data_IF_091516421615
#
_entry.id   IF_091516421615
#
_cell.length_a   1.000
_cell.length_b   1.000
_cell.length_c   1.000
_cell.angle_alpha   90.00
_cell.angle_beta   90.00
_cell.angle_gamma   90.00
#
_symmetry.space_group_name_H-M   'P 1'
#
loop_
_entity.id
_entity.type
_entity.pdbx_description
1 polymer ?
#
# COMPACT_ATOMS: atom_id res chain seq x y z
N UNK A 1 -1.29 -4.10 -12.81
CA UNK A 1 -1.23 -3.70 -11.37
C UNK A 1 -2.33 -3.24 -10.79
N UNK A 2 -3.22 -2.12 -11.31
CA UNK A 2 -4.10 -0.98 -10.96
C UNK A 2 -5.27 -2.29 -10.19
N UNK A 3 -5.76 -3.86 -10.86
CA UNK A 3 -6.59 -4.64 -10.57
C UNK A 3 -6.12 -5.53 -9.12
N UNK A 4 -4.41 -5.56 -8.78
CA UNK A 4 -4.04 -5.99 -7.66
C UNK A 4 -3.92 -5.02 -6.75
N UNK A 5 -4.09 -3.73 -7.06
CA UNK A 5 -3.67 -2.72 -5.75
C UNK A 5 -5.26 -2.87 -5.10
N UNK A 6 -6.30 -2.85 -6.60
CA UNK A 6 -7.52 -2.88 -5.62
C UNK A 6 -8.29 -4.27 -5.65
N UNK A 7 -7.27 -5.61 -5.81
CA UNK A 7 -7.96 -6.54 -4.95
C UNK A 7 -7.41 -6.58 -3.61
N UNK A 8 -6.04 -5.63 -3.29
CA UNK A 8 -5.46 -6.17 -1.95
C UNK A 8 -6.39 -4.58 -0.75
N UNK A 9 -6.55 -3.42 -1.73
CA UNK A 9 -7.11 -3.06 -1.00
C UNK A 9 -8.57 -3.13 -0.10
N UNK A 10 -9.45 -3.95 -1.45
CA UNK A 10 -10.39 -4.36 -0.73
C UNK A 10 -10.21 -5.53 0.30
N UNK A 11 -9.41 -6.18 -0.07
CA UNK A 11 -8.87 -7.55 1.51
C UNK A 11 -8.77 -7.04 1.93
N UNK A 12 -7.73 -5.97 2.39
CA UNK A 12 -7.12 -5.29 3.68
C UNK A 12 -8.65 -4.43 4.05
N UNK A 13 -9.95 -3.88 3.13
CA UNK A 13 -10.81 -3.23 3.63
C UNK A 13 -11.95 -4.04 4.28
N UNK A 14 -12.08 -5.38 3.81
CA UNK A 14 -13.29 -6.72 4.35
C UNK A 14 -12.46 -7.12 6.07
N UNK A 15 -11.25 -6.14 6.73
CA UNK A 15 -10.91 -6.27 7.94
C UNK A 15 -11.47 -5.26 8.53
N UNK A 16 -11.75 -4.05 8.49
CA UNK A 16 -12.40 -2.84 8.72
C UNK A 16 -10.76 -1.99 8.85
N UNK A 17 -10.93 -0.56 9.34
CA UNK A 17 -10.08 0.34 9.93
C UNK A 17 -9.09 -0.13 11.40
N UNK A 18 -8.55 0.63 11.23
CA UNK A 18 -7.10 0.61 12.32
C UNK A 18 -6.53 -0.23 12.61
N UNK A 19 -6.10 -0.56 11.08
CA UNK A 19 -4.99 -2.28 10.26
C UNK A 19 -3.41 -1.52 10.74
N UNK A 20 -2.60 -2.08 11.00
CA UNK A 20 -1.24 -2.07 10.95
C UNK A 20 -0.61 -1.88 9.19
N UNK A 21 0.19 -1.53 8.70
CA UNK A 21 0.44 -1.15 7.33
C UNK A 21 1.10 -2.69 7.24
N UNK A 22 0.13 -3.14 6.21
CA UNK A 22 0.73 -3.99 5.28
C UNK A 22 1.35 -4.25 4.11
N UNK A 23 1.91 -5.14 3.99
CA UNK A 23 2.77 -5.24 2.77
C UNK A 23 2.53 -6.75 2.08
N UNK A 24 2.55 -6.07 0.74
CA UNK A 24 2.29 -8.11 -0.51
C UNK A 24 3.08 -8.11 -1.03
N UNK A 25 3.86 -9.34 -1.04
CA UNK A 25 4.53 -9.41 -2.14
C UNK A 25 3.90 -9.67 -3.59
N UNK A 26 4.40 -9.50 -4.53
CA UNK A 26 3.96 -9.81 -6.18
C UNK A 26 4.65 -10.77 -6.85
N UNK A 27 3.75 -11.67 -6.52
CA UNK A 27 4.73 -13.00 -7.54
C UNK A 27 3.81 -13.18 -8.70
N UNK A 28 4.62 -13.97 -9.86
CA UNK A 28 3.86 -14.13 -11.00
C UNK A 28 3.01 -15.43 -10.77
N UNK A 29 1.90 -15.18 -11.30
CA UNK A 29 1.31 -16.29 -10.87
C UNK A 29 0.80 -17.74 -11.21
N UNK A 30 1.50 -17.71 -12.81
CA UNK A 30 1.88 -18.89 -13.33
C UNK A 30 3.19 -19.77 -12.84
N UNK A 31 4.06 -19.23 -12.10
CA UNK A 31 5.56 -19.56 -11.70
C UNK A 31 4.98 -20.33 -9.85
N UNK A 32 3.87 -19.16 -9.38
CA UNK A 32 3.64 -19.21 -7.96
C UNK A 32 2.73 -20.66 -8.36
N UNK A 33 1.83 -21.09 -9.07
CA UNK A 33 1.26 -22.09 -9.10
C UNK A 33 2.00 -23.47 -9.90
N UNK A 34 3.13 -22.97 -10.66
CA UNK A 34 3.85 -24.17 -10.95
C UNK A 34 5.14 -25.19 -9.77
N UNK A 35 4.98 -23.91 -8.55
CA UNK A 35 5.60 -24.35 -7.53
C UNK A 35 4.92 -24.75 -6.56
N UNK A 36 3.76 -24.29 -6.46
CA UNK A 36 2.80 -24.46 -5.47
C UNK A 36 1.41 -25.13 -6.04
N UNK A 37 1.10 -26.22 -6.75
CA UNK A 37 -0.13 -26.38 -7.52
C UNK A 37 -1.56 -26.52 -6.94
N UNK A 38 -1.07 -26.72 -5.10
CA UNK A 38 -2.31 -26.84 -4.18
C UNK A 38 -2.80 -25.43 -4.35
N UNK A 39 -2.67 -24.28 -4.40
CA UNK A 39 -3.11 -23.05 -4.59
C UNK A 39 -4.24 -22.90 -5.87
N UNK A 40 -3.87 -23.58 -6.96
CA UNK A 40 -5.16 -23.56 -8.02
C UNK A 40 -5.83 -23.08 -7.61
N UNK A 41 -7.13 -24.23 -6.82
CA UNK A 41 -8.50 -24.00 -6.47
C UNK A 41 -8.69 -22.72 -5.56
N UNK A 42 -7.86 -22.00 -5.44
CA UNK A 42 -7.78 -20.95 -4.66
C UNK A 42 -7.30 -19.60 -5.70
N UNK A 43 -6.58 -19.61 -6.46
CA UNK A 43 -6.49 -18.45 -7.23
C UNK A 43 -7.45 -18.18 -8.44
N UNK A 44 -8.00 -19.39 -8.67
CA UNK A 44 -8.97 -19.65 -10.24
C UNK A 44 -7.98 -19.47 -11.37
N UNK A 45 -8.98 -18.77 -12.43
CA UNK A 45 -8.76 -18.66 -13.86
C UNK A 45 -8.11 -17.36 -13.93
N UNK A 46 -6.91 -17.41 -14.33
CA UNK A 46 -6.00 -16.00 -14.02
C UNK A 46 -5.46 -15.72 -15.33
N UNK A 47 -5.47 -14.80 -16.11
CA UNK A 47 -4.76 -14.64 -17.34
C UNK A 47 -3.32 -14.64 -18.00
N UNK A 48 -3.06 -14.89 -18.56
CA UNK A 48 -1.21 -14.66 -18.86
C UNK A 48 -0.80 -13.57 -18.40
N UNK A 49 0.50 -13.18 -17.41
CA UNK A 49 1.12 -11.81 -16.80
C UNK A 49 0.47 -11.93 -15.62
N UNK A 50 -0.43 -12.40 -14.86
CA UNK A 50 -1.36 -12.06 -13.36
C UNK A 50 -0.04 -12.09 -12.56
N UNK A 51 -0.24 -11.07 -11.44
CA UNK A 51 0.10 -11.20 -10.39
C UNK A 51 -0.38 -11.64 -9.03
N UNK A 52 -0.14 -12.81 -8.31
CA UNK A 52 -0.33 -12.56 -7.03
C UNK A 52 -0.49 -12.03 -6.06
N UNK A 53 -0.78 -11.66 -5.18
CA UNK A 53 -0.46 -10.97 -3.98
C UNK A 53 -0.44 -11.85 -2.96
N UNK A 54 0.84 -11.75 -2.59
CA UNK A 54 1.58 -12.90 -0.79
C UNK A 54 1.04 -11.78 -0.16
N UNK A 55 0.53 -11.85 1.10
CA UNK A 55 0.85 -11.20 2.05
C UNK A 55 2.21 -11.99 2.82
N UNK A 56 2.59 -10.68 3.44
CA UNK A 56 3.72 -10.45 4.18
C UNK A 56 3.02 -10.16 5.86
N UNK A 57 4.72 -10.47 7.07
CA UNK A 57 4.00 -10.01 8.07
C UNK A 57 4.12 -8.54 8.31
N UNK A 58 3.29 -8.15 9.11
CA UNK A 58 2.85 -6.79 9.50
C UNK A 58 4.20 -6.32 9.25
N UNK A 59 4.20 -4.40 9.43
CA UNK A 59 5.46 -3.60 9.16
C UNK A 59 5.45 -3.47 10.35
N UNK A 60 6.81 -3.36 11.34
CA UNK A 60 6.95 -2.68 12.82
C UNK A 60 6.55 -1.20 12.39
N UNK A 61 5.85 -1.04 13.97
CA UNK A 61 5.65 0.21 14.08
C UNK A 61 7.27 1.36 13.98
N UNK A 62 7.18 2.49 13.49
CA UNK A 62 8.08 3.31 12.94
C UNK A 62 7.45 4.35 12.11
N UNK A 63 8.72 5.11 11.51
CA UNK A 63 8.47 6.08 10.57
C UNK A 63 8.54 4.98 9.30
N UNK A 64 7.31 4.97 8.59
CA UNK A 64 7.26 4.48 7.16
C UNK A 64 8.67 4.28 6.27
N UNK A 65 9.16 5.50 5.83
CA UNK A 65 10.71 5.54 5.27
C UNK A 65 11.76 4.60 6.04
N UNK A 66 11.50 4.92 7.03
CA UNK A 66 12.34 4.27 7.97
C UNK A 66 12.22 2.78 7.70
N UNK A 67 11.08 1.95 8.33
CA UNK A 67 10.72 0.85 7.83
C UNK A 67 10.82 0.14 6.19
N UNK A 68 10.78 0.69 5.29
CA UNK A 68 10.83 -0.01 3.65
C UNK A 68 12.41 0.30 3.50
N UNK A 69 13.19 1.27 3.95
CA UNK A 69 14.68 1.05 4.01
C UNK A 69 15.00 -0.30 4.17
N UNK A 70 14.46 -1.07 5.28
CA UNK A 70 14.68 -2.11 6.04
C UNK A 70 14.37 -3.25 4.70
N UNK A 71 13.72 -3.16 3.99
CA UNK A 71 12.82 -4.20 3.15
C UNK A 71 13.67 -4.83 1.86
N UNK A 72 14.29 -5.92 1.85
CA UNK A 72 15.08 -6.25 0.88
C UNK A 72 14.14 -7.07 -0.01
N UNK A 73 13.78 -7.49 -1.32
CA UNK A 73 12.86 -8.18 -1.58
C UNK A 73 13.97 -9.26 -2.89
N UNK A 74 13.85 -10.37 -2.60
CA UNK A 74 14.35 -11.70 -3.39
C UNK A 74 14.01 -11.26 -5.20
N UNK A 75 14.79 -11.98 -5.84
CA UNK A 75 14.50 -12.09 -7.41
C UNK A 75 13.09 -12.39 -7.90
N UNK A 76 12.75 -12.85 -7.58
CA UNK A 76 11.23 -14.04 -7.97
C UNK A 76 10.25 -12.50 -7.60
N UNK A 77 10.99 -12.05 -6.24
CA UNK A 77 9.24 -11.07 -6.45
C UNK A 77 9.30 -9.62 -7.26
N UNK A 78 8.21 -9.73 -8.24
CA UNK A 78 7.94 -9.17 -9.06
C UNK A 78 7.82 -7.24 -9.15
N UNK A 79 7.03 -7.56 -7.71
CA UNK A 79 6.96 -5.79 -7.32
C UNK A 79 5.87 -5.95 -5.44
N UNK A 80 5.41 -4.97 -5.33
CA UNK A 80 4.74 -5.57 -4.11
C UNK A 80 3.96 -4.47 -4.00
N UNK A 81 2.61 -4.51 -2.89
CA UNK A 81 1.39 -3.65 -2.73
C UNK A 81 1.59 -3.22 -1.06
N UNK A 82 1.98 -2.11 -0.76
CA UNK A 82 1.62 -1.51 0.32
C UNK A 82 0.45 -1.00 0.83
N UNK A 83 -0.27 -1.29 1.64
CA UNK A 83 -1.55 -0.51 2.48
C UNK A 83 -1.41 -0.04 4.05
N UNK A 84 -1.60 1.31 3.88
CA UNK A 84 -1.96 2.18 5.25
C UNK A 84 -2.28 2.90 5.65
N UNK A 85 -2.81 3.10 6.76
CA UNK A 85 -3.57 4.42 7.32
C UNK A 85 -3.09 5.33 7.60
N UNK A 86 -3.49 6.72 7.25
CA UNK A 86 -3.02 7.92 6.78
C UNK A 86 -4.29 9.21 7.46
N UNK A 87 -3.31 10.01 8.08
CA UNK A 87 -4.18 11.04 8.54
C UNK A 87 -3.85 12.44 7.37
N UNK A 88 -4.95 12.74 6.67
CA UNK A 88 -4.64 13.64 5.68
C UNK A 88 -5.37 15.26 6.21
N UNK A 89 -4.50 16.67 5.83
CA UNK A 89 -5.66 17.59 6.26
C UNK A 89 -5.99 18.12 4.96
N UNK A 90 -7.19 19.60 4.46
CA UNK A 90 -7.24 19.84 3.69
C UNK A 90 -5.90 21.15 3.96
N UNK A 91 -5.63 21.52 2.67
CA UNK A 91 -4.81 22.51 2.65
C UNK A 91 -4.70 23.98 3.19
N UNK A 92 -6.33 24.29 3.58
CA UNK A 92 -6.56 25.41 4.60
C UNK A 92 -6.04 25.06 5.54
N UNK A 93 -5.20 23.77 6.72
CA UNK A 93 -4.78 23.65 8.07
C UNK A 93 -3.14 23.72 7.59
N UNK A 94 -3.05 23.76 6.42
CA UNK A 94 -1.23 23.84 6.01
C UNK A 94 -0.71 25.36 6.94
N UNK A 95 -1.44 26.25 6.87
CA UNK A 95 -0.81 27.63 7.85
C UNK A 95 -0.90 27.46 9.29
N UNK A 96 -1.77 26.68 9.91
CA UNK A 96 -1.39 26.19 10.90
C UNK A 96 -0.76 25.02 11.80
N UNK A 97 0.27 24.40 10.74
CA UNK A 97 0.91 23.39 11.08
C UNK A 97 2.18 23.81 12.04
N UNK A 98 2.52 22.73 12.49
CA UNK A 98 3.54 23.70 13.60
C UNK A 98 5.09 23.00 12.88
N UNK A 99 5.97 23.55 12.99
CA UNK A 99 7.63 23.89 12.71
C UNK A 99 8.29 22.37 13.12
N UNK A 100 7.61 21.63 13.61
CA UNK A 100 8.25 20.66 14.40
C UNK A 100 7.65 19.02 14.15
N UNK A 101 8.38 18.19 13.20
CA UNK A 101 7.65 16.86 12.41
C UNK A 101 6.88 16.39 13.91
N UNK A 102 8.09 16.11 15.04
CA UNK A 102 6.61 15.52 16.23
C UNK A 102 5.85 16.39 16.48
N UNK A 103 5.61 17.53 16.60
CA UNK A 103 4.40 18.19 16.44
C UNK A 103 3.40 18.22 15.83
N UNK A 104 4.29 18.23 14.06
CA UNK A 104 3.19 17.78 13.38
C UNK A 104 2.00 16.56 13.22
N UNK A 105 2.58 15.16 13.29
CA UNK A 105 2.09 14.19 13.33
C UNK A 105 0.93 14.13 14.76
N UNK A 106 1.20 14.67 16.15
CA UNK A 106 0.56 14.93 17.08
C UNK A 106 -0.34 15.80 16.77
N UNK A 107 -0.08 17.11 16.10
CA UNK A 107 -1.52 17.81 15.78
C UNK A 107 -2.32 17.26 14.57
N UNK A 108 -1.62 17.23 13.45
CA UNK A 108 -2.72 16.65 12.81
C UNK A 108 -3.53 15.57 13.02
N UNK A 109 -3.23 14.87 13.91
CA UNK A 109 -4.02 13.49 14.72
C UNK A 109 -5.23 13.85 15.44
N UNK A 110 -5.13 15.62 15.80
CA UNK A 110 -5.64 15.75 16.73
C UNK A 110 -6.80 16.86 15.99
N UNK A 111 -6.01 17.13 14.85
CA UNK A 111 -7.21 18.21 14.07
C UNK A 111 -8.62 18.19 13.52
N UNK A 112 -8.92 19.28 13.67
CA UNK A 112 -10.90 18.78 13.86
C UNK A 112 -10.91 18.87 12.10
N UNK A 113 -10.46 18.67 11.23
CA UNK A 113 -10.81 18.36 9.56
C UNK A 113 -9.82 17.30 9.18
N UNK A 114 -9.05 16.62 9.89
CA UNK A 114 -8.53 15.41 9.97
C UNK A 114 -9.65 14.37 9.20
N UNK A 115 -9.09 13.59 8.28
CA UNK A 115 -9.49 12.50 7.90
C UNK A 115 -8.56 11.37 7.78
N UNK A 116 -9.45 10.42 7.98
CA UNK A 116 -8.72 9.23 7.93
C UNK A 116 -8.62 8.92 6.99
N UNK A 117 -7.58 8.26 5.94
CA UNK A 117 -7.55 7.82 4.80
C UNK A 117 -6.86 6.33 4.70
N UNK A 118 -7.14 5.61 3.79
CA UNK A 118 -6.21 4.11 3.38
C UNK A 118 -6.01 4.22 1.98
N UNK A 119 -5.02 4.39 1.99
CA UNK A 119 -4.05 4.11 0.84
C UNK A 119 -3.38 3.25 0.19
N UNK A 120 -3.62 2.47 -0.92
CA UNK A 120 -2.83 0.93 -0.83
C UNK A 120 -1.92 1.91 -2.36
N UNK A 121 -1.04 1.32 -2.49
CA UNK A 121 0.21 1.66 -3.45
C UNK A 121 1.09 0.51 -4.00
N UNK A 122 1.08 0.35 -5.01
CA UNK A 122 1.15 -0.93 -5.86
C UNK A 122 2.55 -0.14 -6.57
N UNK A 123 4.08 -1.46 -6.39
CA UNK A 123 4.60 -1.10 -7.41
C UNK A 123 5.32 -2.60 -8.00
N UNK A 124 6.28 -2.27 -9.49
CA UNK A 124 6.77 -3.23 -9.62
C UNK A 124 8.10 -3.02 -9.94
N UNK A 125 9.28 -3.87 -9.84
CA UNK A 125 10.66 -3.66 -10.30
C UNK A 125 11.11 -3.43 -11.73
N UNK A 126 10.16 -2.96 -12.59
CA UNK A 126 9.83 -2.46 -13.51
C UNK A 126 9.49 -0.49 -13.92
N UNK A 127 9.14 -0.36 -12.61
CA UNK A 127 8.70 0.61 -12.59
C UNK A 127 7.14 1.06 -12.96
N UNK A 128 6.34 0.49 -13.28
CA UNK A 128 4.96 0.09 -13.31
C UNK A 128 4.34 0.19 -12.18
N UNK A 129 3.35 1.52 -11.76
CA UNK A 129 2.94 1.38 -10.06
C UNK A 129 1.24 1.84 -10.69
N UNK A 130 0.46 1.94 -9.58
CA UNK A 130 -0.88 2.16 -9.54
C UNK A 130 -0.98 2.45 -7.92
N UNK A 131 -2.13 3.44 -7.19
CA UNK A 131 -2.36 3.80 -6.23
C UNK A 131 -3.90 3.99 -6.47
N UNK A 132 -4.59 3.76 -5.10
CA UNK A 132 -5.67 4.31 -4.79
C UNK A 132 -6.21 4.08 -3.38
N UNK A 133 -7.73 5.33 -3.14
CA UNK A 133 -7.36 5.85 -1.68
C UNK A 133 -8.88 5.88 -1.19
N UNK A 134 -9.00 5.76 -0.01
CA UNK A 134 -10.34 5.68 0.40
C UNK A 134 -10.41 6.07 1.58
N UNK A 135 -11.74 7.21 1.40
CA UNK A 135 -11.87 8.01 2.78
C UNK A 135 -12.76 7.51 3.80
N UNK A 136 -12.14 7.46 4.76
CA UNK A 136 -13.02 6.67 6.53
C UNK A 136 -14.54 7.64 5.90
N UNK A 137 -15.65 6.19 6.22
CA UNK A 137 -16.78 6.88 6.23
C UNK A 137 -17.59 7.34 4.49
N UNK A 138 -16.64 6.99 3.56
CA UNK A 138 -16.99 7.03 2.49
C UNK A 138 -16.92 5.81 1.61
N UNK A 139 -18.02 5.64 1.07
CA UNK A 139 -17.66 4.03 0.01
C UNK A 139 -16.68 4.31 -1.31
N UNK A 140 -16.82 5.74 -2.13
CA UNK A 140 -15.81 5.74 -2.75
C UNK A 140 -14.69 5.44 -2.56
N UNK A 141 -13.80 5.27 -4.12
CA UNK A 141 -12.58 4.38 -3.99
C UNK A 141 -12.17 5.74 -5.36
N UNK A 142 -11.36 6.39 -4.83
CA UNK A 142 -10.20 6.85 -5.83
C UNK A 142 -9.14 6.39 -6.38
N UNK A 143 -8.92 6.70 -7.58
CA UNK A 143 -7.72 5.31 -8.28
C UNK A 143 -6.93 6.41 -9.29
N UNK A 144 -6.29 6.82 -8.91
CA UNK A 144 -4.90 7.68 -9.29
C UNK A 144 -3.57 7.22 -9.13
N UNK A 145 -2.94 7.39 -10.16
CA UNK A 145 -1.26 6.91 -9.95
C UNK A 145 -0.45 8.45 -9.03
N UNK A 146 -1.26 9.03 -9.05
CA UNK A 146 -0.44 10.59 -8.71
C UNK A 146 -0.87 10.85 -7.02
N UNK A 147 -1.34 10.20 -6.29
CA UNK A 147 -1.87 10.18 -5.19
C UNK A 147 -0.73 10.29 -4.00
N UNK A 148 0.28 9.56 -4.13
CA UNK A 148 1.48 9.58 -3.41
C UNK A 148 2.38 9.15 -4.21
N UNK A 149 3.10 10.10 -4.54
CA UNK A 149 4.39 9.72 -5.32
C UNK A 149 6.50 9.34 -4.84
N UNK A 150 5.59 10.19 -2.82
CA UNK A 150 7.01 10.07 -1.89
C UNK A 150 6.83 8.75 -1.53
N UNK A 151 5.90 7.76 -1.59
CA UNK A 151 5.53 6.44 -1.28
C UNK A 151 5.74 5.48 -2.44
N UNK A 152 5.53 5.90 -3.73
CA UNK A 152 5.99 5.05 -4.91
C UNK A 152 7.57 4.98 -4.81
N UNK A 153 8.12 6.13 -4.36
CA UNK A 153 9.68 6.16 -4.53
C UNK A 153 10.08 5.18 -3.51
N UNK A 154 9.63 5.55 -2.23
CA UNK A 154 10.02 4.61 -1.37
C UNK A 154 9.87 3.03 -1.69
N UNK A 155 8.86 2.68 -1.97
CA UNK A 155 8.72 1.17 -2.54
C UNK A 155 9.34 0.88 -3.91
N UNK A 156 9.94 1.50 -4.60
CA UNK A 156 10.64 1.21 -5.51
C UNK A 156 11.92 0.96 -4.84
N UNK A 157 12.70 1.58 -3.89
CA UNK A 157 13.54 1.84 -3.31
C UNK A 157 14.13 0.38 -2.58
N UNK A 158 12.83 -0.58 -2.23
CA UNK A 158 13.38 -1.58 -1.98
C UNK A 158 13.75 -3.03 -2.89
N UNK A 159 13.53 -2.49 -3.75
CA UNK A 159 13.93 -3.72 -4.83
C UNK A 159 15.73 -3.27 -5.14
N UNK A 160 16.12 -2.60 -4.98
CA UNK A 160 17.61 -2.12 -5.03
C UNK A 160 18.41 -2.73 -4.16
#
# INVERSE_FOLDING_TARGET
MTSVVLEVERHVADSGWDQPSQVYALADTADLLAREPALAPHIGDSPPGSLTPVEQEPLPVGRLDEVLAGIGWPPEVLGCVLVTELVVLPPSAEEEAPYSDHEIEYWAANHPERQDVRLAVGVTRSGLHASCLRVRGDDELVVDPDLADNLVDGLLATFQ
#
